data_IF_837449840113
#
_entry.id   IF_837449840113
#
_cell.length_a   1.000
_cell.length_b   1.000
_cell.length_c   1.000
_cell.angle_alpha   90.00
_cell.angle_beta   90.00
_cell.angle_gamma   90.00
#
_symmetry.space_group_name_H-M   'P 1'
#
loop_
_entity.id
_entity.type
_entity.pdbx_description
1 polymer ?
#
# COMPACT_ATOMS: atom_id res chain seq x y z
N UNK A 1 -2.66 30.00 5.14
CA UNK A 1 -2.77 29.17 4.14
C UNK A 1 -4.06 28.34 3.84
N UNK A 2 -4.98 29.58 3.96
CA UNK A 2 -6.60 28.66 3.71
C UNK A 2 -6.59 26.91 3.20
N UNK A 3 -7.20 26.42 4.21
CA UNK A 3 -7.70 24.87 3.69
C UNK A 3 -8.21 24.82 2.45
N UNK A 4 -7.74 24.51 0.92
CA UNK A 4 -8.37 24.51 0.08
C UNK A 4 -9.25 23.55 -0.15
N UNK A 5 -9.45 22.07 0.87
CA UNK A 5 -10.09 21.65 0.64
C UNK A 5 -11.31 21.48 2.14
N UNK A 6 -12.55 20.92 2.09
CA UNK A 6 -13.24 21.14 3.20
C UNK A 6 -13.11 19.95 4.13
N UNK A 7 -13.22 20.20 4.95
CA UNK A 7 -12.77 18.79 6.38
C UNK A 7 -13.21 17.70 5.72
N UNK A 8 -14.78 17.35 5.44
CA UNK A 8 -15.78 16.57 4.85
C UNK A 8 -15.40 15.75 3.27
N UNK A 9 -14.27 16.51 2.97
CA UNK A 9 -13.58 15.81 1.67
C UNK A 9 -12.30 14.89 1.83
N UNK A 10 -11.58 15.21 3.06
CA UNK A 10 -10.94 14.27 3.35
C UNK A 10 -11.02 13.89 5.05
N UNK A 11 -10.29 12.14 5.03
CA UNK A 11 -10.78 12.08 6.39
C UNK A 11 -8.99 11.21 6.66
N UNK A 12 -7.91 11.63 7.79
CA UNK A 12 -7.37 10.87 8.24
C UNK A 12 -7.20 10.32 9.47
N UNK A 13 -6.72 9.32 9.70
CA UNK A 13 -7.15 8.34 10.57
C UNK A 13 -5.41 7.70 10.67
N UNK A 14 -5.38 7.11 11.97
CA UNK A 14 -4.19 6.19 12.33
C UNK A 14 -4.96 4.59 12.79
N UNK A 15 -4.19 3.59 12.32
CA UNK A 15 -4.49 2.45 12.39
C UNK A 15 -3.23 2.21 13.56
N UNK A 16 -3.47 1.90 15.29
CA UNK A 16 -2.51 1.87 15.60
C UNK A 16 -2.58 0.32 16.17
N UNK A 17 -3.65 -0.83 16.16
CA UNK A 17 -3.42 -1.93 16.27
C UNK A 17 -4.45 -2.77 14.75
N UNK A 18 -3.64 -3.92 14.85
CA UNK A 18 -4.39 -4.84 13.83
C UNK A 18 -5.76 -5.03 14.43
N UNK A 19 -6.44 -5.32 13.34
CA UNK A 19 -7.73 -5.32 12.89
C UNK A 19 -8.43 -6.94 13.49
N UNK A 20 -7.53 -8.11 13.37
CA UNK A 20 -7.40 -8.82 13.83
C UNK A 20 -7.61 -9.12 15.32
N UNK A 21 -6.09 -9.47 15.61
CA UNK A 21 -5.58 -9.89 17.09
C UNK A 21 -5.63 -8.56 17.85
N UNK A 22 -6.14 -6.99 17.54
CA UNK A 22 -5.94 -6.08 18.22
C UNK A 22 -4.45 -5.51 19.17
N UNK A 23 -3.33 -6.55 18.60
CA UNK A 23 -2.02 -6.29 19.05
C UNK A 23 -1.96 -5.03 18.27
N UNK A 24 -0.42 -4.38 19.36
CA UNK A 24 0.42 -3.31 18.76
C UNK A 24 0.59 -2.94 17.02
N UNK A 25 0.15 -2.36 16.31
CA UNK A 25 0.87 -2.54 15.26
C UNK A 25 2.34 -1.38 15.60
N UNK A 26 3.28 -2.34 15.38
CA UNK A 26 4.44 -1.75 15.16
C UNK A 26 5.47 -2.45 14.23
N UNK A 27 5.94 -1.36 13.66
CA UNK A 27 6.92 -1.66 11.85
C UNK A 27 7.76 -1.39 12.53
N UNK A 28 9.15 -1.94 12.45
CA UNK A 28 10.45 -2.19 12.78
C UNK A 28 11.09 -2.79 11.90
N UNK A 29 12.82 -2.74 11.75
CA UNK A 29 13.14 -3.59 10.58
C UNK A 29 12.67 -5.03 10.96
N UNK A 30 13.25 -5.39 11.86
CA UNK A 30 13.02 -7.30 11.98
C UNK A 30 11.44 -7.54 12.24
N UNK A 31 10.57 -6.59 12.14
CA UNK A 31 8.84 -6.71 11.86
C UNK A 31 8.84 -7.44 10.34
N UNK A 32 9.67 -6.96 9.14
CA UNK A 32 9.18 -7.09 7.86
C UNK A 32 9.66 -8.72 7.83
N UNK A 33 10.73 -9.33 8.81
CA UNK A 33 10.89 -10.73 8.83
C UNK A 33 10.24 -11.28 9.16
N UNK A 34 9.52 -11.11 10.15
CA UNK A 34 8.39 -11.78 10.80
C UNK A 34 7.13 -12.07 10.23
N UNK A 35 6.63 -13.74 9.94
CA UNK A 35 5.92 -14.29 9.18
C UNK A 35 4.26 -13.69 9.51
N UNK A 36 3.91 -13.75 11.01
CA UNK A 36 3.08 -13.41 11.61
C UNK A 36 2.64 -11.92 11.74
N UNK A 37 3.62 -11.44 11.94
CA UNK A 37 3.48 -9.48 11.12
C UNK A 37 2.81 -9.28 10.26
N UNK A 38 3.56 -9.75 8.92
CA UNK A 38 3.44 -9.85 7.47
C UNK A 38 1.30 -10.43 7.32
N UNK A 39 1.60 -11.53 7.56
CA UNK A 39 -0.15 -12.39 7.87
C UNK A 39 -1.00 -11.01 7.91
N UNK A 40 -0.43 -10.80 9.78
CA UNK A 40 -1.44 -9.45 10.40
C UNK A 40 -1.68 -8.10 9.54
N UNK A 41 -1.24 -7.85 9.15
CA UNK A 41 -0.46 -6.30 8.45
C UNK A 41 -1.51 -7.03 6.85
N UNK A 42 -1.20 -7.84 6.75
CA UNK A 42 -2.07 -8.17 5.31
C UNK A 42 -4.01 -8.41 5.71
N UNK A 43 -4.20 -9.12 6.25
CA UNK A 43 -5.40 -9.17 6.84
C UNK A 43 -5.96 -7.60 7.65
N UNK A 44 -5.21 -6.95 7.98
CA UNK A 44 -5.66 -5.77 8.41
C UNK A 44 -5.88 -4.36 7.10
N UNK A 45 -5.10 -5.34 6.30
CA UNK A 45 -4.90 -3.86 5.00
C UNK A 45 -6.73 -4.41 4.24
N UNK A 46 -6.39 -5.88 3.93
CA UNK A 46 -7.32 -6.60 3.18
C UNK A 46 -8.96 -6.35 3.94
N UNK A 47 -9.17 -5.62 5.05
CA UNK A 47 -10.35 -4.70 5.58
C UNK A 47 -10.48 -3.95 5.42
N UNK A 48 -9.52 -2.69 4.98
CA UNK A 48 -9.40 -1.39 4.95
C UNK A 48 -9.72 -1.45 3.59
N UNK A 49 -8.88 -2.24 2.53
CA UNK A 49 -9.17 -1.88 1.25
C UNK A 49 -10.44 -2.24 0.75
N UNK A 50 -10.93 -3.02 1.35
CA UNK A 50 -12.41 -3.92 0.95
C UNK A 50 -13.60 -2.39 1.27
N UNK A 51 -13.40 -1.93 2.32
CA UNK A 51 -14.54 -0.99 2.17
C UNK A 51 -14.00 0.57 1.83
N UNK A 52 -12.98 0.60 1.31
CA UNK A 52 -12.65 2.34 0.46
C UNK A 52 -12.66 1.42 -0.95
N UNK A 53 -14.11 2.59 -2.04
CA UNK A 53 -14.58 2.23 -3.11
C UNK A 53 -13.05 2.86 -4.27
N UNK A 54 -13.14 2.77 -5.52
CA UNK A 54 -12.09 2.91 -6.60
C UNK A 54 -10.75 2.67 -5.70
N UNK A 55 -9.66 3.47 -6.12
CA UNK A 55 -8.24 3.32 -6.77
C UNK A 55 -7.80 3.43 -5.06
N UNK A 56 -7.04 2.36 -4.79
CA UNK A 56 -6.15 2.38 -3.33
C UNK A 56 -4.74 2.61 -3.86
N UNK A 57 -4.18 3.25 -2.68
CA UNK A 57 -2.33 3.53 -2.86
C UNK A 57 -1.91 2.94 -1.43
N UNK A 58 -1.09 1.77 -1.46
CA UNK A 58 -0.44 1.24 -0.39
C UNK A 58 0.92 1.47 -0.24
N UNK A 59 1.79 2.29 0.52
CA UNK A 59 2.82 3.07 0.30
C UNK A 59 3.59 1.85 1.58
N UNK A 60 4.65 1.39 0.94
CA UNK A 60 5.73 0.42 2.32
C UNK A 60 7.17 1.38 2.31
N UNK A 61 7.78 1.02 3.31
CA UNK A 61 9.13 1.82 3.53
C UNK A 61 10.26 1.39 2.72
N UNK A 62 10.10 0.54 2.02
CA UNK A 62 11.24 0.04 1.00
C UNK A 62 11.22 -1.41 -0.14
N UNK A 63 11.50 -1.60 -0.96
CA UNK A 63 11.24 -2.54 -1.65
C UNK A 63 11.65 -3.90 -1.12
N UNK A 64 12.33 -3.90 0.36
CA UNK A 64 12.56 -5.12 0.63
C UNK A 64 11.12 -5.43 1.41
N UNK A 65 10.74 -4.09 2.17
CA UNK A 65 9.77 -4.43 3.10
C UNK A 65 8.31 -5.08 1.97
N UNK A 66 8.24 -4.16 0.41
CA UNK A 66 7.20 -4.92 -0.28
C UNK A 66 7.27 -6.28 -0.84
N UNK A 67 8.42 -6.39 -1.28
CA UNK A 67 8.68 -7.87 -1.41
C UNK A 67 8.52 -8.98 -0.71
N UNK A 68 8.72 -8.96 1.21
CA UNK A 68 8.85 -9.43 2.49
C UNK A 68 7.09 -9.57 1.85
N UNK A 69 6.65 -8.53 2.27
CA UNK A 69 4.68 -8.66 1.66
C UNK A 69 4.43 -9.15 0.79
N UNK A 70 4.69 -9.02 -0.37
CA UNK A 70 4.22 -9.60 -1.34
C UNK A 70 4.20 -11.24 -1.73
N UNK A 71 5.83 -11.53 -1.39
CA UNK A 71 6.05 -13.12 -1.10
C UNK A 71 5.25 -13.94 0.05
N UNK A 72 5.07 -12.78 1.16
CA UNK A 72 4.21 -13.56 2.11
C UNK A 72 2.82 -13.78 1.82
N UNK A 73 2.13 -13.02 1.32
CA UNK A 73 0.58 -12.58 1.50
C UNK A 73 0.29 -13.83 -0.28
N UNK A 74 1.18 -14.37 -1.47
CA UNK A 74 1.23 -14.94 -2.57
C UNK A 74 1.56 -16.40 -1.84
N UNK A 75 2.58 -16.71 -0.85
CA UNK A 75 2.45 -18.05 -0.77
C UNK A 75 1.69 -18.69 -0.47
N UNK A 76 1.53 -20.22 -0.96
CA UNK A 76 0.62 -21.41 -1.32
C UNK A 76 0.50 -21.85 0.44
N UNK A 77 -0.91 -21.59 0.69
CA UNK A 77 -1.49 -22.09 2.37
C UNK A 77 -1.63 -20.73 2.86
N UNK A 78 -1.45 -19.51 2.88
CA UNK A 78 -1.39 -18.39 3.17
C UNK A 78 -2.00 -17.14 2.25
N UNK A 79 -2.35 -17.44 1.04
CA UNK A 79 -2.63 -16.93 -0.20
C UNK A 79 -4.21 -16.59 -0.33
N UNK A 80 -4.85 -16.60 1.18
CA UNK A 80 -6.05 -16.10 1.05
C UNK A 80 -5.71 -14.81 1.52
N UNK A 81 -4.77 -14.20 1.98
CA UNK A 81 -4.77 -12.25 1.92
C UNK A 81 -4.43 -11.92 0.66
N UNK A 82 -3.71 -12.77 -0.37
CA UNK A 82 -3.78 -11.61 -1.91
C UNK A 82 -5.48 -12.01 -2.61
N UNK A 83 -5.46 -13.25 -2.19
CA UNK A 83 -7.46 -13.79 -2.78
C UNK A 83 -8.01 -12.73 -2.04
N UNK A 84 -7.92 -12.33 -1.12
CA UNK A 84 -8.93 -11.15 -0.24
C UNK A 84 -8.57 -9.74 -0.99
N UNK A 85 -7.38 -9.55 -1.81
CA UNK A 85 -7.33 -8.00 -2.48
C UNK A 85 -7.74 -8.17 -3.65
N UNK A 86 -7.98 -9.21 -4.59
CA UNK A 86 -8.44 -9.66 -5.79
C UNK A 86 -9.94 -9.89 -5.67
N UNK A 87 -10.72 -10.12 -4.28
CA UNK A 87 -11.99 -9.93 -4.14
C UNK A 87 -12.50 -8.93 -3.69
N UNK A 88 -11.58 -7.28 -3.05
CA UNK A 88 -11.76 -6.33 -2.82
C UNK A 88 -11.34 -5.83 -3.89
N UNK A 89 -10.85 -5.56 -4.94
CA UNK A 89 -10.43 -4.81 -6.11
C UNK A 89 -10.38 -6.16 -7.49
N UNK A 90 -10.88 -5.09 -8.64
CA UNK A 90 -10.26 -5.19 -9.81
C UNK A 90 -8.90 -5.66 -10.04
N UNK A 91 -8.07 -5.21 -9.52
CA UNK A 91 -6.71 -5.63 -10.16
C UNK A 91 -5.48 -5.40 -8.81
N UNK A 92 -4.49 -5.95 -8.74
CA UNK A 92 -3.72 -5.56 -7.24
C UNK A 92 -2.24 -5.27 -8.23
N UNK A 93 -1.94 -4.36 -8.09
CA UNK A 93 -0.96 -4.18 -9.14
C UNK A 93 0.74 -3.96 -8.21
N UNK A 94 1.66 -4.34 -8.20
CA UNK A 94 2.52 -3.86 -7.64
C UNK A 94 3.71 -3.30 -8.40
N UNK A 95 4.51 -2.52 -7.53
CA UNK A 95 5.49 -1.22 -8.30
C UNK A 95 6.26 -1.74 -8.51
N UNK A 96 7.23 -2.13 -10.20
CA UNK A 96 8.06 -3.00 -10.45
C UNK A 96 9.25 -1.93 -10.29
N UNK A 97 10.22 -2.78 -9.90
CA UNK A 97 11.70 -2.18 -9.92
C UNK A 97 12.43 -1.30 -11.09
N UNK A 98 11.90 -1.83 -12.49
CA UNK A 98 12.33 -1.59 -12.99
C UNK A 98 11.60 -0.44 -14.12
N UNK A 99 12.24 0.51 -14.52
CA UNK A 99 11.64 1.78 -15.43
C UNK A 99 10.99 1.10 -16.64
N UNK A 100 11.37 0.40 -17.45
CA UNK A 100 10.32 -0.34 -18.57
C UNK A 100 8.82 -0.55 -18.23
N UNK A 101 8.83 -1.76 -17.31
CA UNK A 101 7.62 -2.32 -16.81
C UNK A 101 6.43 -0.81 -16.12
N UNK A 102 6.75 0.05 -16.04
CA UNK A 102 5.99 1.29 -14.93
C UNK A 102 4.81 1.21 -15.87
N UNK A 103 5.20 2.02 -17.36
CA UNK A 103 3.82 2.31 -17.96
C UNK A 103 2.91 1.25 -18.27
N UNK A 104 3.10 0.31 -17.84
CA UNK A 104 2.62 -1.29 -17.98
C UNK A 104 1.28 -1.24 -16.53
N UNK A 105 2.39 -1.14 -15.67
CA UNK A 105 1.97 -0.89 -14.18
C UNK A 105 1.00 0.08 -13.99
N UNK A 106 1.21 1.49 -14.77
CA UNK A 106 -0.18 2.72 -14.63
C UNK A 106 -0.90 2.05 -15.41
N UNK A 107 -0.81 1.89 -16.17
CA UNK A 107 -2.21 1.43 -17.19
C UNK A 107 -2.86 0.42 -16.98
N UNK A 108 -2.48 -0.47 -16.52
CA UNK A 108 -3.02 -1.57 -15.71
C UNK A 108 -3.81 -0.99 -13.99
N UNK A 109 -3.84 -0.17 -13.50
CA UNK A 109 -3.80 0.22 -12.42
C UNK A 109 -5.44 1.19 -12.37
N UNK A 110 -5.11 2.40 -13.87
CA UNK A 110 -5.83 3.38 -14.29
C UNK A 110 -7.17 2.70 -14.70
N UNK A 111 -6.99 1.19 -15.82
CA UNK A 111 -7.60 0.50 -16.34
C UNK A 111 -9.04 -0.49 -15.57
N UNK A 112 -8.09 -0.78 -14.56
CA UNK A 112 -8.33 -1.24 -13.36
C UNK A 112 -9.54 -0.42 -12.45
N UNK A 113 -9.41 0.54 -12.43
CA UNK A 113 -9.94 2.09 -11.75
C UNK A 113 -11.57 2.32 -12.40
N UNK A 114 -11.23 2.38 -13.60
CA UNK A 114 -11.85 3.08 -14.59
C UNK A 114 -13.49 1.49 -14.40
N UNK A 115 -12.74 0.32 -14.56
CA UNK A 115 -13.84 -0.70 -13.89
C UNK A 115 -13.99 -0.99 -12.95
N UNK A 116 -15.26 -0.89 -12.87
CA UNK A 116 -16.20 -0.61 -11.09
C UNK A 116 -15.90 -1.27 -9.95
N UNK A 117 -14.81 -2.34 -10.12
CA UNK A 117 -14.42 -3.48 -9.03
C UNK A 117 -13.25 -2.37 -8.30
N UNK A 118 -12.89 -0.92 -8.83
CA UNK A 118 -11.49 -0.44 -8.14
C UNK A 118 -10.02 -1.08 -8.72
N UNK A 119 -8.94 -0.47 -8.20
CA UNK A 119 -7.73 -1.28 -7.81
C UNK A 119 -6.99 -0.89 -6.77
N UNK A 120 -5.70 -1.69 -6.35
CA UNK A 120 -5.35 -1.64 -5.10
C UNK A 120 -3.66 -1.36 -5.99
N UNK A 121 -2.85 -0.56 -5.67
CA UNK A 121 -1.42 -0.54 -5.18
C UNK A 121 -0.47 -0.40 -4.81
N UNK A 122 0.18 -1.53 -4.46
CA UNK A 122 1.48 -1.58 -3.62
C UNK A 122 2.55 -1.19 -4.32
N UNK A 123 3.26 0.30 -3.92
CA UNK A 123 4.39 0.79 -3.93
C UNK A 123 5.35 0.71 -2.50
N UNK A 124 6.14 1.48 -3.07
CA UNK A 124 7.31 2.40 -1.80
C UNK A 124 7.09 4.10 -2.13
N UNK A 125 7.41 4.49 -1.03
CA UNK A 125 7.26 5.70 -0.34
C UNK A 125 8.64 5.97 -1.38
N UNK A 126 7.93 7.22 -1.94
CA UNK A 126 8.50 8.12 -2.81
C UNK A 126 9.77 7.56 -4.46
N UNK A 127 8.46 6.22 -4.35
CA UNK A 127 8.47 5.16 -5.62
C UNK A 127 8.24 5.84 -6.97
N UNK A 128 8.45 4.92 -7.75
CA UNK A 128 8.39 5.43 -9.20
C UNK A 128 6.95 5.64 -9.42
N UNK A 129 5.89 4.49 -8.55
CA UNK A 129 4.22 4.65 -8.80
C UNK A 129 3.56 5.94 -7.85
N UNK A 130 4.35 6.51 -7.19
CA UNK A 130 4.53 7.77 -6.34
C UNK A 130 4.53 9.06 -7.20
N UNK A 131 4.85 8.90 -7.89
CA UNK A 131 5.09 10.12 -9.44
C UNK A 131 4.52 10.01 -10.57
N UNK A 132 3.97 10.94 -11.12
CA UNK A 132 3.65 11.20 -12.64
C UNK A 132 2.12 10.11 -12.83
N UNK A 133 1.32 9.95 -11.43
CA UNK A 133 0.13 8.89 -11.74
C UNK A 133 -0.74 10.23 -10.95
N UNK A 134 -2.28 10.36 -11.37
CA UNK A 134 -2.88 11.87 -11.03
C UNK A 134 -3.93 11.06 -10.30
N UNK A 135 -3.94 11.75 -9.04
CA UNK A 135 -4.87 11.02 -8.20
C UNK A 135 -6.22 11.82 -8.12
N UNK A 136 -6.65 11.47 -9.11
CA UNK A 136 -7.67 12.35 -9.40
C UNK A 136 -8.92 11.77 -9.45
N UNK A 137 -10.26 11.86 -8.20
CA UNK A 137 -11.33 11.63 -7.93
C UNK A 137 -11.57 9.73 -7.65
N UNK A 138 -11.62 8.63 -8.42
CA UNK A 138 -11.71 7.29 -8.34
C UNK A 138 -10.33 6.50 -8.42
N UNK A 139 -9.81 7.38 -9.47
CA UNK A 139 -7.75 7.18 -9.04
C UNK A 139 -7.58 6.75 -7.70
N UNK A 140 -7.88 7.95 -6.86
CA UNK A 140 -7.45 7.71 -5.54
C UNK A 140 -8.56 8.25 -4.54
N UNK A 141 -9.13 6.94 -3.90
CA UNK A 141 -9.89 6.82 -2.78
C UNK A 141 -9.40 7.15 -1.82
N UNK A 142 -8.32 6.05 -1.57
CA UNK A 142 -7.49 5.71 -0.07
C UNK A 142 -6.11 5.89 -0.97
N UNK A 143 -5.33 6.33 0.56
CA UNK A 143 -3.50 6.56 0.74
C UNK A 143 -3.31 5.74 2.05
N UNK A 144 -3.26 4.88 2.21
CA UNK A 144 -2.63 4.07 2.82
C UNK A 144 -1.03 4.03 3.40
N UNK A 145 -0.52 4.50 4.47
CA UNK A 145 0.95 5.19 4.90
C UNK A 145 1.30 4.11 5.45
N UNK A 146 2.09 2.63 5.07
CA UNK A 146 2.77 1.81 6.08
C UNK A 146 3.86 1.85 6.71
N UNK A 147 4.21 1.83 8.18
CA UNK A 147 5.59 2.59 8.41
C UNK A 147 6.20 3.44 8.54
N UNK A 148 7.11 4.14 8.90
CA UNK A 148 7.54 5.49 8.91
C UNK A 148 8.59 5.28 7.66
N UNK A 149 8.53 6.52 7.33
CA UNK A 149 9.26 6.46 5.56
C UNK A 149 10.65 7.24 6.68
N UNK A 150 11.63 6.83 7.25
CA UNK A 150 12.90 7.07 7.56
C UNK A 150 13.63 6.82 6.39
N UNK A 151 14.75 8.17 6.69
CA UNK A 151 15.99 7.94 5.71
C UNK A 151 16.56 6.79 5.56
N UNK A 152 17.22 6.56 4.58
CA UNK A 152 18.40 5.08 4.49
C UNK A 152 19.18 5.70 5.83
N UNK A 153 19.89 4.46 6.63
CA UNK A 153 20.99 5.24 7.87
C UNK A 153 21.66 5.04 7.35
N UNK A 154 22.55 4.93 6.33
CA UNK A 154 23.57 5.54 5.53
C UNK A 154 23.39 6.39 4.41
N UNK A 155 22.20 7.05 4.59
CA UNK A 155 22.10 8.46 4.17
C UNK A 155 23.42 9.40 4.45
N UNK A 156 24.54 10.07 3.37
CA UNK A 156 25.14 11.01 4.13
C UNK A 156 24.35 12.10 4.95
N UNK A 157 23.42 12.26 4.94
CA UNK A 157 22.82 13.54 5.16
C UNK A 157 22.41 12.94 6.93
N UNK A 158 21.82 11.57 7.04
CA UNK A 158 21.77 11.23 8.26
C UNK A 158 23.22 10.74 9.34
N UNK A 159 24.07 10.59 8.44
CA UNK A 159 24.94 10.38 9.70
C UNK A 159 25.87 11.51 9.85
N UNK A 160 25.81 12.72 9.78
CA UNK A 160 26.56 13.72 9.78
C UNK A 160 25.96 14.47 11.02
#
# INVERSE_FOLDING_TARGET
>A
AGHVVAPAQVLVATVPRFLGSGRVLVSTFDSWRNGEFLRELGGTLAALVHSIPGGVMCFLPSYAALDACVSAWQAEGEGRVWIQFQQAKGAVVVEPRGSGDLPRAKASFVDAVQRARGALCFAVYRGKMSEGLSFDDDLCRGVICIGVPYPQAKDPVVVA
#
